data_IF_984151474705
#
_entry.id   IF_984151474705
#
_cell.length_a   1.000
_cell.length_b   1.000
_cell.length_c   1.000
_cell.angle_alpha   90.00
_cell.angle_beta   90.00
_cell.angle_gamma   90.00
#
_symmetry.space_group_name_H-M   'P 1'
#
loop_
_entity.id
_entity.type
_entity.pdbx_description
1 polymer ?
#
# COMPACT_ATOMS: atom_id res chain seq x y z
N UNK A 1 94.26 -26.86 -74.59
CA UNK A 1 93.47 -28.08 -74.20
C UNK A 1 91.77 -28.01 -73.67
N UNK A 2 90.74 -27.97 -74.20
CA UNK A 2 89.50 -27.75 -73.31
C UNK A 2 88.96 -26.54 -72.34
N UNK A 3 87.46 -26.06 -72.39
CA UNK A 3 86.46 -26.62 -72.93
C UNK A 3 85.51 -24.92 -73.07
N UNK A 4 84.35 -24.98 -73.47
CA UNK A 4 83.45 -23.82 -73.65
C UNK A 4 82.99 -24.08 -72.23
N UNK A 5 82.42 -23.11 -71.69
CA UNK A 5 80.86 -22.11 -72.34
C UNK A 5 80.29 -20.92 -71.44
N UNK A 6 80.05 -20.15 -72.59
CA UNK A 6 79.34 -18.92 -71.94
C UNK A 6 77.78 -19.07 -71.91
N UNK A 7 77.21 -18.61 -70.82
CA UNK A 7 75.73 -18.35 -70.32
C UNK A 7 75.84 -17.18 -70.50
N UNK A 8 74.53 -17.15 -71.62
CA UNK A 8 74.24 -16.00 -71.52
C UNK A 8 73.01 -15.46 -70.83
N UNK A 9 72.24 -14.76 -70.09
CA UNK A 9 71.39 -14.21 -69.87
C UNK A 9 70.37 -13.63 -71.19
N UNK A 10 68.86 -15.06 -71.08
CA UNK A 10 68.16 -14.81 -72.25
C UNK A 10 67.10 -13.83 -71.40
N UNK A 11 67.28 -12.99 -71.90
CA UNK A 11 65.98 -11.42 -71.87
C UNK A 11 65.36 -12.20 -73.32
N UNK A 12 63.86 -12.93 -73.00
CA UNK A 12 63.18 -13.60 -73.94
C UNK A 12 62.21 -12.29 -74.27
N UNK A 13 62.58 -11.82 -75.56
CA UNK A 13 61.68 -11.28 -76.11
C UNK A 13 59.76 -12.05 -75.97
N UNK A 14 58.83 -10.84 -76.81
CA UNK A 14 57.45 -11.35 -76.60
C UNK A 14 57.21 -12.40 -77.57
N UNK A 15 57.36 -13.71 -76.88
CA UNK A 15 56.79 -14.76 -78.12
C UNK A 15 55.38 -14.89 -78.59
N UNK A 16 55.02 -14.35 -79.88
CA UNK A 16 53.50 -14.82 -80.57
C UNK A 16 53.68 -16.27 -80.63
N UNK A 17 52.46 -16.89 -79.89
CA UNK A 17 51.98 -18.07 -80.01
C UNK A 17 50.71 -17.99 -80.93
N UNK A 18 50.82 -18.71 -81.78
CA UNK A 18 49.66 -18.92 -83.04
C UNK A 18 48.31 -19.02 -82.18
N UNK A 19 47.16 -17.58 -81.90
CA UNK A 19 45.56 -18.23 -81.25
C UNK A 19 45.42 -19.22 -81.74
N UNK A 20 44.97 -20.49 -81.39
CA UNK A 20 43.82 -21.20 -82.33
C UNK A 20 42.61 -20.90 -82.01
N UNK A 21 42.58 -19.83 -82.93
CA UNK A 21 40.90 -19.51 -84.03
C UNK A 21 39.75 -20.55 -83.80
N UNK A 22 39.32 -20.78 -82.72
CA UNK A 22 38.00 -21.63 -82.72
C UNK A 22 36.60 -21.21 -83.32
N UNK A 23 36.46 -21.27 -84.30
CA UNK A 23 35.50 -21.16 -85.43
C UNK A 23 36.19 -19.76 -86.27
N UNK A 24 37.60 -19.67 -87.10
CA UNK A 24 37.79 -19.13 -88.06
C UNK A 24 37.76 -17.52 -88.33
N UNK A 25 36.90 -16.84 -87.38
CA UNK A 25 36.82 -15.51 -87.68
C UNK A 25 37.34 -14.67 -85.64
N UNK A 26 36.91 -15.64 -85.31
CA UNK A 26 36.99 -15.19 -83.86
C UNK A 26 38.67 -15.49 -82.97
N UNK A 27 39.67 -14.29 -82.34
CA UNK A 27 40.59 -14.97 -81.68
C UNK A 27 40.42 -14.86 -80.25
N UNK A 28 41.14 -16.10 -79.18
CA UNK A 28 41.00 -16.59 -78.18
C UNK A 28 40.32 -15.02 -77.22
N UNK A 29 40.88 -14.25 -76.80
CA UNK A 29 40.30 -13.49 -75.90
C UNK A 29 39.25 -12.88 -76.23
N UNK A 30 38.60 -12.94 -77.57
CA UNK A 30 37.32 -12.59 -78.17
C UNK A 30 36.15 -13.56 -77.49
N UNK A 31 36.55 -15.00 -77.37
CA UNK A 31 36.04 -15.89 -77.32
C UNK A 31 35.35 -16.23 -75.99
N UNK A 32 36.87 -15.67 -75.05
CA UNK A 32 36.54 -15.57 -73.22
C UNK A 32 35.60 -14.35 -73.61
N UNK A 33 35.78 -13.27 -73.79
CA UNK A 33 34.63 -12.28 -73.25
C UNK A 33 33.32 -12.42 -73.99
N UNK A 34 32.98 -13.17 -75.28
CA UNK A 34 31.55 -13.94 -74.95
C UNK A 34 31.46 -14.64 -74.07
N UNK A 35 31.76 -15.65 -73.43
CA UNK A 35 31.25 -16.91 -72.85
C UNK A 35 31.42 -15.90 -71.34
N UNK A 36 32.17 -14.87 -70.88
CA UNK A 36 31.56 -13.94 -69.79
C UNK A 36 30.82 -13.15 -70.20
N UNK A 37 30.63 -12.80 -70.96
CA UNK A 37 29.04 -11.93 -71.39
C UNK A 37 28.04 -12.97 -71.34
N UNK A 38 28.09 -13.84 -71.74
CA UNK A 38 26.90 -15.06 -71.57
C UNK A 38 26.88 -16.05 -70.17
N UNK A 39 27.75 -15.32 -69.36
CA UNK A 39 27.68 -16.25 -67.77
C UNK A 39 26.97 -14.41 -67.18
N UNK A 40 27.22 -13.39 -67.59
CA UNK A 40 26.60 -11.87 -66.91
C UNK A 40 25.22 -12.00 -67.66
N UNK A 41 25.10 -12.32 -68.86
CA UNK A 41 23.46 -12.25 -68.96
C UNK A 41 22.65 -13.77 -68.10
N UNK A 42 23.31 -14.69 -68.34
CA UNK A 42 22.90 -15.67 -67.13
C UNK A 42 22.60 -15.34 -65.98
N UNK A 43 23.28 -14.91 -64.99
CA UNK A 43 23.17 -14.32 -64.05
C UNK A 43 22.19 -12.75 -63.76
N UNK A 44 22.34 -12.39 -64.96
CA UNK A 44 21.29 -10.71 -64.85
C UNK A 44 19.37 -12.32 -65.61
N UNK A 45 19.20 -12.93 -65.81
CA UNK A 45 18.43 -13.54 -66.36
C UNK A 45 17.68 -14.16 -64.95
N UNK A 46 19.28 -14.90 -64.27
CA UNK A 46 18.41 -15.64 -63.02
C UNK A 46 17.88 -14.97 -62.02
N UNK A 47 18.38 -13.81 -61.80
CA UNK A 47 18.04 -12.59 -60.88
C UNK A 47 19.37 -12.65 -59.44
N UNK A 48 20.36 -13.02 -59.68
CA UNK A 48 21.32 -13.03 -58.53
C UNK A 48 21.49 -11.67 -58.06
N UNK A 49 21.57 -11.10 -58.73
CA UNK A 49 22.07 -9.08 -58.31
C UNK A 49 20.58 -9.14 -57.25
N UNK A 50 19.80 -9.32 -57.69
CA UNK A 50 18.35 -8.82 -57.17
C UNK A 50 17.94 -9.96 -55.59
N UNK A 51 18.52 -11.18 -55.36
CA UNK A 51 18.14 -11.86 -54.31
C UNK A 51 19.25 -11.61 -53.49
N UNK A 52 20.65 -10.95 -53.63
CA UNK A 52 21.36 -10.24 -52.87
C UNK A 52 21.31 -9.32 -51.88
N UNK A 53 20.33 -8.40 -52.96
CA UNK A 53 19.71 -7.27 -52.56
C UNK A 53 18.38 -7.37 -51.57
N UNK A 54 17.53 -8.45 -52.11
CA UNK A 54 16.25 -8.88 -50.83
C UNK A 54 17.46 -9.42 -49.37
N UNK A 55 18.10 -10.21 -49.64
CA UNK A 55 18.70 -10.62 -48.23
C UNK A 55 19.49 -9.71 -47.96
N UNK A 56 20.03 -8.27 -48.46
CA UNK A 56 20.34 -7.23 -47.20
C UNK A 56 19.43 -6.77 -46.91
N UNK A 57 17.87 -6.43 -47.79
CA UNK A 57 16.98 -5.49 -47.02
C UNK A 57 15.95 -6.34 -45.78
N UNK A 58 16.34 -7.92 -45.87
CA UNK A 58 15.60 -8.54 -44.95
C UNK A 58 16.86 -8.13 -43.54
N UNK A 59 17.93 -7.91 -43.60
CA UNK A 59 18.93 -7.95 -42.59
C UNK A 59 18.36 -6.77 -42.05
N UNK A 60 18.42 -5.31 -42.92
CA UNK A 60 18.17 -4.40 -42.31
C UNK A 60 16.58 -4.12 -42.41
N UNK A 61 15.49 -4.77 -42.40
CA UNK A 61 14.50 -4.95 -41.70
C UNK A 61 14.31 -5.25 -40.84
N UNK A 62 14.88 -6.80 -40.12
CA UNK A 62 15.04 -7.51 -39.13
C UNK A 62 16.01 -6.84 -38.15
N UNK A 63 17.22 -5.63 -38.17
CA UNK A 63 18.05 -4.76 -37.36
C UNK A 63 16.95 -3.48 -36.93
N UNK A 64 16.37 -3.02 -38.35
CA UNK A 64 14.98 -2.27 -37.78
C UNK A 64 14.34 -2.64 -36.54
N UNK A 65 13.62 -3.56 -36.90
CA UNK A 65 12.39 -3.97 -35.86
C UNK A 65 12.89 -4.37 -34.56
N UNK A 66 14.20 -5.35 -34.70
CA UNK A 66 15.01 -5.22 -33.12
C UNK A 66 14.88 -3.90 -32.67
N UNK A 67 15.69 -2.58 -33.26
CA UNK A 67 16.13 -1.38 -32.49
C UNK A 67 14.80 -0.54 -32.46
N UNK A 68 13.79 -0.75 -32.68
CA UNK A 68 12.38 -0.15 -32.38
C UNK A 68 11.69 -0.84 -31.54
N UNK A 69 11.98 -2.38 -31.17
CA UNK A 69 11.55 -3.41 -30.87
C UNK A 69 12.42 -2.92 -29.09
N UNK A 70 13.52 -2.50 -29.31
CA UNK A 70 14.71 -2.51 -28.12
C UNK A 70 14.20 -0.76 -27.58
N UNK A 71 13.53 0.12 -28.53
CA UNK A 71 13.47 1.63 -28.09
C UNK A 71 12.40 1.28 -27.35
N UNK A 72 11.32 0.75 -27.59
CA UNK A 72 9.88 0.45 -26.77
C UNK A 72 9.99 -0.13 -25.72
N UNK A 73 11.14 -1.01 -25.48
CA UNK A 73 11.17 -1.82 -24.30
C UNK A 73 11.98 -0.82 -23.42
N UNK A 74 12.67 -0.08 -23.82
CA UNK A 74 13.49 0.84 -23.14
C UNK A 74 12.60 2.50 -22.45
N UNK A 75 11.19 2.41 -23.69
CA UNK A 75 10.22 3.25 -23.03
C UNK A 75 9.40 2.76 -22.12
N UNK A 76 8.90 1.49 -22.25
CA UNK A 76 8.45 0.83 -21.42
C UNK A 76 8.71 0.80 -20.10
N UNK A 77 10.49 0.24 -20.12
CA UNK A 77 11.02 0.31 -18.77
C UNK A 77 11.11 1.78 -17.62
N UNK A 78 10.61 2.69 -18.84
CA UNK A 78 11.23 3.63 -17.77
C UNK A 78 10.05 4.39 -17.76
N UNK A 79 8.80 4.19 -17.99
CA UNK A 79 7.43 4.14 -17.98
C UNK A 79 6.98 3.73 -16.18
N UNK A 80 7.51 2.45 -16.63
CA UNK A 80 7.32 1.67 -15.87
C UNK A 80 8.20 2.04 -14.17
N UNK A 81 9.39 2.53 -14.20
CA UNK A 81 10.24 3.41 -13.46
C UNK A 81 9.54 4.44 -12.47
N UNK A 82 8.80 4.90 -13.66
CA UNK A 82 8.31 6.46 -13.44
C UNK A 82 6.95 6.12 -12.41
N UNK A 83 5.69 5.31 -12.64
CA UNK A 83 5.17 4.84 -12.30
C UNK A 83 5.40 4.38 -10.77
N UNK A 84 6.64 3.24 -10.46
CA UNK A 84 6.66 2.80 -9.57
C UNK A 84 7.23 4.14 -8.44
N UNK A 85 8.38 4.71 -9.21
CA UNK A 85 9.16 6.04 -8.41
C UNK A 85 7.57 6.89 -7.95
N UNK A 86 6.83 6.97 -8.64
CA UNK A 86 5.87 7.86 -8.13
C UNK A 86 4.29 7.00 -7.13
N UNK A 87 4.29 5.61 -7.39
CA UNK A 87 3.65 4.93 -5.97
C UNK A 87 4.19 4.97 -5.02
N UNK A 88 5.37 4.42 -5.06
CA UNK A 88 6.67 4.86 -3.54
C UNK A 88 6.15 6.03 -2.61
N UNK A 89 6.54 7.18 -3.66
CA UNK A 89 6.47 8.23 -3.22
C UNK A 89 4.76 8.77 -2.17
N UNK A 90 3.69 8.54 -3.38
CA UNK A 90 2.24 8.46 -2.96
C UNK A 90 2.26 7.82 -1.61
N UNK A 91 2.85 6.46 -1.22
CA UNK A 91 2.61 5.49 -0.66
C UNK A 91 3.28 5.90 0.96
N UNK A 92 4.32 6.72 0.82
CA UNK A 92 4.99 7.35 1.54
C UNK A 92 4.35 8.34 2.19
N UNK A 93 3.58 9.37 1.40
CA UNK A 93 2.59 9.88 1.74
C UNK A 93 1.68 9.68 2.70
N UNK A 94 0.73 8.34 2.25
CA UNK A 94 -0.04 8.49 2.58
C UNK A 94 0.18 7.18 3.93
N UNK A 95 1.46 7.18 4.16
CA UNK A 95 1.85 6.56 5.29
C UNK A 95 2.05 7.57 6.40
N UNK A 96 2.29 8.47 5.89
CA UNK A 96 2.21 10.18 7.16
C UNK A 96 0.90 10.63 7.52
N UNK A 97 0.50 10.54 6.31
CA UNK A 97 -0.96 10.72 6.67
C UNK A 97 -2.05 10.04 7.92
N UNK A 98 -2.02 8.56 7.08
CA UNK A 98 -2.12 7.50 8.25
C UNK A 98 -1.83 7.84 10.10
N UNK A 99 -0.19 8.06 10.15
CA UNK A 99 0.22 8.15 11.45
C UNK A 99 -0.74 9.59 11.60
N UNK A 100 -0.56 10.14 11.40
CA UNK A 100 -1.08 11.48 12.43
C UNK A 100 -2.41 11.69 12.51
N UNK A 101 -3.31 10.98 10.87
CA UNK A 101 -4.49 10.73 11.82
C UNK A 101 -4.70 9.86 13.00
N UNK A 102 -4.00 8.93 13.23
CA UNK A 102 -3.91 7.47 13.91
C UNK A 102 -3.73 8.02 15.53
N UNK A 103 -2.69 9.26 15.41
CA UNK A 103 -2.34 10.18 16.59
C UNK A 103 -3.51 10.61 16.92
N UNK A 104 -4.22 11.46 16.04
CA UNK A 104 -5.78 12.45 16.45
C UNK A 104 -6.33 11.24 16.85
N UNK A 105 -6.90 10.89 16.33
CA UNK A 105 -7.86 9.77 16.57
C UNK A 105 -7.40 9.17 17.96
N UNK A 106 -6.23 8.41 18.35
CA UNK A 106 -5.65 8.30 19.18
C UNK A 106 -6.10 9.50 20.96
N UNK A 107 -5.36 10.36 20.24
CA UNK A 107 -5.76 11.88 21.27
C UNK A 107 -7.21 12.21 21.39
N UNK A 108 -8.06 11.94 20.28
CA UNK A 108 -9.23 12.42 20.74
C UNK A 108 -10.12 10.93 21.39
N UNK A 109 -9.11 9.45 21.31
CA UNK A 109 -10.14 8.94 22.21
C UNK A 109 -9.79 9.03 23.93
N UNK A 110 -8.56 9.14 23.53
CA UNK A 110 -8.26 9.72 25.40
C UNK A 110 -9.00 10.77 25.74
N UNK A 111 -8.88 11.93 25.36
CA UNK A 111 -9.50 12.96 25.61
C UNK A 111 -10.92 12.75 25.94
N UNK A 112 -11.86 12.04 25.06
CA UNK A 112 -12.89 11.24 25.16
C UNK A 112 -13.62 10.93 26.82
N UNK A 113 -12.56 9.45 26.71
CA UNK A 113 -12.48 8.59 27.68
C UNK A 113 -12.32 9.63 29.04
N UNK A 114 -11.49 10.83 29.19
CA UNK A 114 -11.10 11.45 30.14
C UNK A 114 -12.29 11.87 30.36
N UNK A 115 -13.21 12.89 29.45
CA UNK A 115 -14.68 13.56 29.92
C UNK A 115 -15.38 12.51 30.51
N UNK A 116 -16.18 11.29 29.89
CA UNK A 116 -16.88 10.09 30.33
C UNK A 116 -16.36 9.92 31.37
N UNK A 117 -15.12 9.49 31.90
CA UNK A 117 -14.97 9.09 33.53
C UNK A 117 -14.79 10.11 34.48
N UNK A 118 -14.94 11.52 34.31
CA UNK A 118 -14.74 12.32 34.91
C UNK A 118 -16.51 12.50 34.76
N UNK A 119 -16.71 12.87 34.16
CA UNK A 119 -18.78 12.63 34.39
C UNK A 119 -19.32 11.47 35.18
N UNK A 120 -18.86 10.05 34.74
CA UNK A 120 -19.11 8.78 35.52
C UNK A 120 -18.94 8.94 37.22
N UNK A 121 -17.35 9.76 37.73
CA UNK A 121 -17.17 9.51 38.94
C UNK A 121 -18.25 10.61 39.63
N UNK A 122 -18.41 11.92 38.88
CA UNK A 122 -19.62 12.92 39.26
C UNK A 122 -20.88 12.64 39.52
N UNK A 123 -20.84 11.77 38.22
CA UNK A 123 -22.61 10.47 38.67
C UNK A 123 -22.30 9.82 40.02
N UNK A 124 -21.60 9.13 40.09
CA UNK A 124 -21.20 7.97 40.93
C UNK A 124 -20.76 8.41 42.72
N UNK A 125 -20.64 9.75 42.55
CA UNK A 125 -20.27 10.65 43.80
C UNK A 125 -21.56 11.29 44.16
N UNK A 126 -22.39 11.70 43.41
CA UNK A 126 -23.98 12.17 43.93
C UNK A 126 -24.82 11.20 43.85
N UNK A 127 -24.74 9.82 43.29
CA UNK A 127 -25.41 8.81 43.49
C UNK A 127 -25.08 8.45 45.16
N UNK A 128 -23.85 8.48 45.58
CA UNK A 128 -23.28 8.20 46.84
C UNK A 128 -23.72 9.11 48.21
N UNK A 129 -23.67 10.21 47.66
CA UNK A 129 -24.43 11.90 48.59
C UNK A 129 -26.03 11.41 48.75
N UNK A 130 -27.06 11.25 47.67
CA UNK A 130 -27.99 11.18 47.93
C UNK A 130 -28.07 9.37 48.83
N UNK A 131 -27.63 8.99 48.71
CA UNK A 131 -27.42 7.61 49.35
C UNK A 131 -27.31 7.64 50.95
N UNK A 132 -26.10 8.18 51.10
CA UNK A 132 -25.63 8.84 52.72
C UNK A 132 -27.10 9.76 52.87
N UNK A 133 -27.48 10.89 52.48
CA UNK A 133 -28.42 11.91 53.10
C UNK A 133 -30.12 10.83 53.34
N UNK A 134 -29.95 9.94 52.23
CA UNK A 134 -31.34 9.18 52.51
C UNK A 134 -31.21 8.39 53.98
N UNK A 135 -30.06 8.02 54.16
CA UNK A 135 -29.60 7.10 55.38
C UNK A 135 -29.81 7.78 56.42
N UNK A 136 -29.01 8.98 56.41
CA UNK A 136 -28.99 9.80 57.64
C UNK A 136 -30.64 10.82 57.68
N UNK A 137 -31.33 10.29 57.02
CA UNK A 137 -32.65 10.71 57.34
C UNK A 137 -33.54 9.86 57.96
N UNK A 138 -33.31 8.17 57.53
CA UNK A 138 -33.89 7.09 58.06
C UNK A 138 -32.95 6.90 59.61
N UNK A 139 -31.92 7.37 59.94
CA UNK A 139 -31.31 6.91 61.20
C UNK A 139 -31.74 8.10 62.00
N UNK A 140 -32.02 9.35 61.82
CA UNK A 140 -32.42 10.10 62.71
C UNK A 140 -34.21 10.01 62.56
N UNK A 141 -35.00 9.68 61.70
CA UNK A 141 -36.06 8.75 61.98
C UNK A 141 -36.18 8.04 63.10
N UNK A 142 -35.39 6.88 62.89
CA UNK A 142 -35.21 5.94 63.96
C UNK A 142 -34.87 6.30 65.21
N UNK A 143 -33.56 7.34 65.81
CA UNK A 143 -33.56 7.58 67.01
C UNK A 143 -34.60 8.28 67.51
N UNK A 144 -35.31 9.33 66.57
CA UNK A 144 -36.74 10.18 67.04
C UNK A 144 -37.59 9.03 67.45
N UNK A 145 -37.52 7.80 66.49
CA UNK A 145 -38.97 6.94 67.17
C UNK A 145 -38.20 6.19 68.74
N UNK A 146 -37.27 5.36 68.66
CA UNK A 146 -36.71 5.21 69.83
C UNK A 146 -36.85 5.89 71.13
N UNK A 147 -36.36 7.21 70.99
CA UNK A 147 -36.65 8.81 72.04
C UNK A 147 -37.83 8.71 72.60
N UNK A 148 -38.58 8.51 71.67
CA UNK A 148 -40.42 9.11 72.29
C UNK A 148 -40.91 7.76 72.40
N UNK A 149 -40.74 6.20 71.96
CA UNK A 149 -41.11 5.00 72.59
C UNK A 149 -40.39 4.94 74.09
N UNK A 150 -39.09 5.32 74.26
CA UNK A 150 -38.54 5.81 75.99
C UNK A 150 -38.95 6.47 76.73
N UNK A 151 -39.64 7.60 76.08
CA UNK A 151 -40.09 8.43 76.54
C UNK A 151 -41.54 8.07 77.19
N UNK A 152 -42.57 7.61 76.30
CA UNK A 152 -43.65 6.85 76.39
C UNK A 152 -43.29 6.13 77.76
N UNK A 153 -42.90 4.89 77.85
CA UNK A 153 -42.34 4.04 78.72
C UNK A 153 -41.98 4.48 79.96
N UNK A 154 -41.48 5.52 80.27
CA UNK A 154 -40.76 5.84 81.49
C UNK A 154 -42.02 6.96 81.71
N UNK A 155 -42.78 7.67 81.32
CA UNK A 155 -44.03 8.38 81.46
C UNK A 155 -45.16 7.69 81.90
N UNK A 156 -45.06 6.40 81.32
CA UNK A 156 -46.16 4.90 81.59
C UNK A 156 -46.02 4.65 83.35
N UNK A 157 -44.58 4.29 83.25
CA UNK A 157 -44.16 3.70 84.43
C UNK A 157 -44.11 5.00 86.03
N UNK A 158 -43.94 6.30 85.56
CA UNK A 158 -43.95 7.10 86.53
C UNK A 158 -45.68 7.45 86.98
N UNK A 159 -46.46 7.18 85.69
CA UNK A 159 -48.00 7.24 85.99
C UNK A 159 -48.64 6.06 87.13
N UNK A 160 -47.85 4.80 86.57
CA UNK A 160 -48.21 3.82 87.48
C UNK A 160 -47.54 3.92 88.66
N UNK A 161 -46.50 4.47 89.23
CA UNK A 161 -45.83 4.73 90.79
C UNK A 161 -46.73 5.76 91.46
N UNK A 162 -47.10 6.51 90.18
CA UNK A 162 -47.66 7.50 91.10
C UNK A 162 -49.65 7.76 91.22
N UNK A 163 -49.95 6.82 90.47
CA UNK A 163 -51.78 7.30 90.60
C UNK A 163 -52.23 6.02 91.26
N UNK A 164 -52.66 6.37 92.00
CA UNK A 164 -53.68 5.50 93.74
C UNK A 164 -55.09 5.73 93.19
N UNK A 165 -55.79 4.86 93.70
CA UNK A 165 -57.12 4.79 93.64
C UNK A 165 -57.84 6.07 93.86
N UNK A 166 -57.43 6.87 94.80
CA UNK A 166 -57.59 8.37 94.86
C UNK A 166 -57.86 9.59 93.88
N UNK A 167 -56.83 9.38 92.74
CA UNK A 167 -56.29 9.93 92.02
C UNK A 167 -57.15 9.64 90.74
N UNK A 168 -57.65 8.60 90.38
CA UNK A 168 -58.04 7.60 89.42
C UNK A 168 -59.76 8.49 89.75
N UNK A 169 -59.89 8.41 90.58
CA UNK A 169 -61.59 8.77 91.17
C UNK A 169 -61.89 10.41 90.90
N UNK A 170 -60.94 11.02 91.46
CA UNK A 170 -60.72 12.42 90.89
C UNK A 170 -60.66 12.84 89.58
N UNK A 171 -60.19 11.71 88.09
CA UNK A 171 -59.94 12.08 87.40
C UNK A 171 -61.46 11.54 86.58
N UNK A 172 -61.64 10.54 86.75
CA UNK A 172 -63.31 10.21 86.93
C UNK A 172 -64.04 11.27 86.81
N UNK A 173 -64.23 11.98 88.19
CA UNK A 173 -65.00 13.07 88.36
C UNK A 173 -65.27 14.17 87.54
N UNK A 174 -63.60 14.36 86.96
CA UNK A 174 -63.46 15.57 86.13
C UNK A 174 -63.53 15.38 84.56
N UNK A 175 -63.37 14.54 84.30
CA UNK A 175 -64.16 13.60 83.00
C UNK A 175 -65.43 13.31 82.74
N UNK A 176 -66.65 13.23 83.78
CA UNK A 176 -67.75 13.27 83.58
C UNK A 176 -68.47 14.94 83.73
N UNK A 177 -67.58 15.38 84.23
CA UNK A 177 -67.92 16.96 84.78
C UNK A 177 -67.47 18.02 83.54
N UNK A 178 -66.82 17.84 82.80
CA UNK A 178 -66.52 17.74 81.21
C UNK A 178 -67.11 17.39 80.01
N UNK A 179 -67.84 16.57 80.40
CA UNK A 179 -68.63 15.98 79.27
C UNK A 179 -70.29 16.33 79.55
N UNK A 180 -70.53 16.81 80.82
CA UNK A 180 -72.03 17.27 81.30
C UNK A 180 -71.74 19.33 80.89
#
# INVERSE_FOLDING_TARGET
MAEEAKTIEHVGAPEHHPEPANFGFMGAPQWIALAMLAVFAVMLWKRVPALIGQALDQKIAGIRAELDEAEQLRKDAEALKAEYEAKAAAADAERATMIERARHEADAIVAQAEADTAALIERRTRMAEDKIAAAERHALDEVRARAASAAAAAAARLIAERHGPEADKAMVDRAIEKLA
#
